data_IF_484629766690
#
_entry.id   IF_484629766690
#
_cell.length_a   1.000
_cell.length_b   1.000
_cell.length_c   1.000
_cell.angle_alpha   90.00
_cell.angle_beta   90.00
_cell.angle_gamma   90.00
#
_symmetry.space_group_name_H-M   'P 1'
#
loop_
_entity.id
_entity.type
_entity.pdbx_description
1 polymer ?
#
# COMPACT_ATOMS: atom_id res chain seq x y z
N UNK A 1 18.10 -14.89 -4.37
CA UNK A 1 16.63 -15.14 -3.25
C UNK A 1 15.60 -13.61 -4.26
N UNK A 2 14.74 -13.93 -4.94
CA UNK A 2 13.39 -13.25 -5.14
C UNK A 2 12.70 -12.97 -3.82
N UNK A 3 12.64 -11.92 -3.74
CA UNK A 3 11.76 -11.31 -2.56
C UNK A 3 10.11 -11.74 -3.15
N UNK A 4 9.09 -11.99 -2.51
CA UNK A 4 8.09 -11.69 -2.60
C UNK A 4 7.33 -10.61 -2.63
N UNK A 5 6.75 -10.13 -3.80
CA UNK A 5 6.31 -8.72 -4.44
C UNK A 5 4.93 -8.76 -4.16
N UNK A 6 4.39 -7.25 -3.99
CA UNK A 6 2.29 -7.14 -3.94
C UNK A 6 2.20 -5.80 -3.96
N UNK A 7 1.06 -5.72 -4.34
CA UNK A 7 -0.01 -4.48 -3.91
C UNK A 7 -0.37 -4.08 -2.24
N UNK A 8 -0.14 -3.45 -2.26
CA UNK A 8 -1.19 -3.05 -0.75
C UNK A 8 -2.10 -1.64 -1.25
N UNK A 9 -3.79 -1.60 -1.81
CA UNK A 9 -4.14 -0.80 -2.10
C UNK A 9 -4.98 0.12 -0.42
N UNK A 10 -3.58 0.69 0.03
CA UNK A 10 -4.01 0.97 1.30
C UNK A 10 -3.70 2.89 1.07
N UNK A 11 -4.08 3.54 0.72
CA UNK A 11 -3.95 4.79 0.56
C UNK A 11 -5.38 5.73 1.25
N UNK A 12 -5.14 7.24 1.02
CA UNK A 12 -6.48 7.91 1.33
C UNK A 12 -6.85 8.55 -0.15
N UNK A 13 -7.75 8.88 -0.58
CA UNK A 13 -8.31 9.49 -1.50
C UNK A 13 -9.41 8.60 -2.36
N UNK A 14 -9.68 9.19 -3.91
CA UNK A 14 -10.72 7.92 -4.42
C UNK A 14 -10.16 6.70 -4.85
N UNK A 15 -11.57 5.84 -4.85
CA UNK A 15 -11.22 4.83 -4.82
C UNK A 15 -10.99 4.46 -6.51
N UNK A 16 -10.16 3.05 -6.71
CA UNK A 16 -9.92 2.79 -7.99
C UNK A 16 -11.21 1.91 -8.11
N UNK A 17 -11.95 2.15 -9.47
CA UNK A 17 -12.40 0.98 -10.29
C UNK A 17 -12.04 -0.39 -10.53
N UNK A 18 -13.08 -1.10 -10.62
CA UNK A 18 -12.68 -2.74 -10.29
C UNK A 18 -12.32 -2.80 -11.89
N UNK A 19 -12.56 -2.46 -13.28
CA UNK A 19 -10.94 -2.27 -14.44
C UNK A 19 -10.47 -2.01 -14.14
N UNK A 20 -9.68 -0.56 -13.16
CA UNK A 20 -8.59 -0.62 -12.97
C UNK A 20 -7.70 -1.57 -11.97
N UNK A 21 -8.07 -2.30 -11.30
CA UNK A 21 -7.44 -2.87 -10.24
C UNK A 21 -7.26 -3.85 -11.46
N UNK A 22 -7.84 -4.43 -12.00
CA UNK A 22 -7.31 -5.73 -13.01
C UNK A 22 -6.66 -5.12 -14.09
N UNK A 23 -6.67 -4.28 -14.63
CA UNK A 23 -5.62 -3.96 -15.39
C UNK A 23 -4.21 -3.84 -14.93
N UNK A 24 -4.24 -3.12 -13.68
CA UNK A 24 -2.90 -3.32 -12.65
C UNK A 24 -2.24 -4.49 -12.35
N UNK A 25 -3.19 -5.41 -11.79
CA UNK A 25 -2.27 -6.78 -11.58
C UNK A 25 -1.98 -7.24 -12.82
N UNK A 26 -3.00 -7.23 -13.88
CA UNK A 26 -2.82 -8.06 -15.27
C UNK A 26 -1.16 -7.31 -15.99
N UNK A 27 -0.86 -6.07 -15.50
CA UNK A 27 0.10 -5.77 -16.40
C UNK A 27 1.82 -5.84 -15.07
N UNK A 28 1.01 -6.39 -13.88
CA UNK A 28 2.57 -6.32 -12.69
C UNK A 28 2.68 -8.08 -13.04
N UNK A 29 1.85 -8.89 -13.30
CA UNK A 29 2.08 -10.07 -13.36
C UNK A 29 3.26 -10.79 -13.84
N UNK A 30 3.66 -10.35 -15.14
CA UNK A 30 4.67 -10.67 -15.88
C UNK A 30 6.50 -9.93 -14.64
N UNK A 31 6.36 -9.27 -14.19
CA UNK A 31 7.06 -8.64 -13.26
C UNK A 31 7.20 -9.14 -12.00
N UNK A 32 6.47 -10.39 -11.41
CA UNK A 32 6.61 -11.52 -10.70
C UNK A 32 5.61 -10.59 -9.13
N UNK A 33 4.61 -9.76 -9.29
CA UNK A 33 3.70 -9.46 -8.67
C UNK A 33 2.81 -10.83 -7.78
N UNK A 34 3.07 -11.43 -6.48
CA UNK A 34 2.77 -12.36 -5.87
C UNK A 34 1.29 -12.27 -5.36
N UNK A 35 0.67 -11.24 -5.22
CA UNK A 35 -0.13 -11.11 -3.85
C UNK A 35 -0.83 -9.35 -4.16
N UNK A 36 -1.82 -9.26 -3.77
CA UNK A 36 -3.25 -7.83 -3.57
C UNK A 36 -3.75 -8.05 -2.54
N UNK A 37 -2.98 -6.84 -1.77
CA UNK A 37 -4.51 -6.50 -0.63
C UNK A 37 -4.80 -5.75 -0.64
N UNK A 38 -6.28 -5.76 -0.90
CA UNK A 38 -7.49 -4.48 -0.50
C UNK A 38 -7.49 -3.82 0.63
N UNK A 39 -7.51 -2.39 1.00
CA UNK A 39 -7.62 -2.40 2.05
C UNK A 39 -7.38 -0.65 2.03
N UNK A 40 -8.00 -0.16 0.86
CA UNK A 40 -8.51 1.49 0.86
C UNK A 40 -9.02 2.07 2.09
N UNK A 41 -8.21 3.08 2.19
CA UNK A 41 -9.20 4.09 3.13
C UNK A 41 -10.11 4.48 3.50
N UNK A 42 -9.99 4.61 2.11
CA UNK A 42 -11.78 5.23 1.76
C UNK A 42 -13.22 4.34 1.52
N UNK A 43 -13.13 2.87 2.10
CA UNK A 43 -14.07 1.98 2.07
C UNK A 43 -14.34 1.28 3.53
N UNK A 44 -15.46 2.39 3.86
CA UNK A 44 -15.57 2.07 5.52
C UNK A 44 -15.96 1.26 6.18
N UNK A 45 -16.17 0.18 5.39
CA UNK A 45 -16.36 -1.51 5.85
C UNK A 45 -15.59 -1.91 5.97
N UNK A 46 -14.46 -1.43 6.24
CA UNK A 46 -12.96 -1.86 6.53
C UNK A 46 -12.50 -1.38 7.63
N UNK A 47 -12.58 -0.10 7.84
CA UNK A 47 -12.51 0.63 8.57
C UNK A 47 -13.42 0.94 9.52
N UNK A 48 -13.92 2.56 9.91
CA UNK A 48 -14.97 3.06 10.93
C UNK A 48 -16.37 1.93 11.15
N UNK A 49 -16.38 2.22 9.80
CA UNK A 49 -17.60 0.88 10.02
C UNK A 49 -17.88 -0.20 9.65
N UNK A 50 -16.58 -0.96 10.01
CA UNK A 50 -16.06 -2.18 9.96
C UNK A 50 -17.07 -3.68 10.61
N UNK A 51 -17.94 -2.88 11.13
CA UNK A 51 -19.23 -4.06 11.82
C UNK A 51 -19.79 -4.27 11.37
N UNK A 52 -20.17 -3.19 10.20
CA UNK A 52 -21.32 -3.56 9.08
C UNK A 52 -21.13 -4.25 7.96
N UNK A 53 -21.44 -5.25 7.40
CA UNK A 53 -21.24 -5.92 5.97
C UNK A 53 -21.11 -4.81 5.05
N UNK A 54 -20.58 -5.19 4.46
CA UNK A 54 -20.64 -4.33 2.53
C UNK A 54 -21.81 -4.64 2.39
N UNK A 55 -22.47 -3.81 1.35
CA UNK A 55 -23.62 -3.76 0.64
C UNK A 55 -23.46 -4.68 -0.45
N UNK A 56 -24.24 -5.64 -0.54
CA UNK A 56 -24.11 -6.75 -1.60
C UNK A 56 -23.68 -6.68 -3.10
N UNK A 57 -23.86 -5.34 -3.71
CA UNK A 57 -23.15 -5.30 -4.93
C UNK A 57 -21.42 -5.05 -5.07
N UNK A 58 -21.30 -4.37 -3.66
CA UNK A 58 -19.94 -4.12 -3.42
C UNK A 58 -19.11 -5.69 -2.63
N UNK A 59 -20.07 -6.50 -2.35
CA UNK A 59 -18.82 -7.72 -1.75
C UNK A 59 -19.10 -8.96 -2.64
N UNK A 60 -20.16 -9.01 -4.08
CA UNK A 60 -20.12 -9.51 -4.97
C UNK A 60 -18.89 -9.48 -5.83
N UNK A 61 -18.48 -7.51 -6.07
CA UNK A 61 -17.36 -6.86 -7.07
C UNK A 61 -16.01 -7.85 -5.72
N UNK A 62 -15.67 -7.59 -5.23
CA UNK A 62 -14.95 -7.60 -4.04
C UNK A 62 -14.72 -9.08 -4.54
N UNK A 63 -15.95 -10.27 -4.14
CA UNK A 63 -15.46 -11.52 -4.68
C UNK A 63 -15.40 -11.72 -6.06
N UNK A 64 -16.18 -11.27 -7.02
CA UNK A 64 -15.36 -11.05 -8.50
C UNK A 64 -13.98 -10.71 -8.64
N UNK A 65 -13.90 -9.92 -7.96
CA UNK A 65 -12.12 -9.67 -7.94
C UNK A 65 -11.49 -10.40 -7.27
N UNK A 66 -11.80 -11.13 -6.16
CA UNK A 66 -10.69 -12.42 -5.73
C UNK A 66 -10.54 -13.40 -6.38
N UNK A 67 -11.89 -13.86 -7.29
CA UNK A 67 -11.84 -15.09 -8.31
C UNK A 67 -10.92 -14.69 -9.63
N UNK A 68 -10.87 -13.57 -9.70
CA UNK A 68 -9.87 -13.06 -10.69
C UNK A 68 -8.75 -13.30 -10.48
N UNK A 69 -8.10 -12.67 -9.61
CA UNK A 69 -6.54 -12.71 -8.72
C UNK A 69 -6.69 -14.01 -8.57
N UNK A 70 -7.11 -15.00 -8.22
CA UNK A 70 -6.74 -16.16 -7.97
C UNK A 70 -6.74 -17.05 -8.95
N UNK A 71 -7.28 -17.00 -10.14
CA UNK A 71 -7.63 -17.51 -11.54
C UNK A 71 -5.92 -17.40 -12.23
N UNK A 72 -5.43 -15.89 -11.88
CA UNK A 72 -4.04 -14.87 -12.65
C UNK A 72 -2.82 -15.56 -11.84
N UNK A 73 -3.13 -16.16 -10.75
CA UNK A 73 -2.32 -16.78 -9.86
C UNK A 73 -1.94 -15.60 -9.18
N UNK A 74 -2.85 -14.58 -8.24
CA UNK A 74 -2.37 -13.73 -7.84
C UNK A 74 -3.10 -14.33 -6.45
N UNK A 75 -2.32 -13.92 -5.05
CA UNK A 75 -3.45 -14.39 -4.09
C UNK A 75 -3.63 -12.76 -3.69
N UNK A 76 -5.27 -13.17 -3.54
CA UNK A 76 -6.03 -11.62 -2.73
C UNK A 76 -6.17 -12.32 -1.74
N UNK A 77 -6.08 -10.68 -0.86
CA UNK A 77 -6.18 -10.67 0.60
C UNK A 77 -6.57 -9.13 0.80
N UNK A 78 -7.21 -8.78 2.23
CA UNK A 78 -8.04 -7.76 2.29
C UNK A 78 -7.11 -7.30 3.73
N UNK A 79 -6.82 -6.04 3.73
CA UNK A 79 -6.83 -5.43 5.21
C UNK A 79 -7.71 -4.89 5.94
N UNK A 80 -8.39 -5.22 7.19
CA UNK A 80 -9.41 -4.98 8.01
C UNK A 80 -8.80 -4.15 9.20
N UNK A 81 -9.11 -3.08 9.11
CA UNK A 81 -9.09 -1.85 10.39
C UNK A 81 -9.87 -1.85 11.44
N UNK A 82 -9.66 -2.82 12.33
CA UNK A 82 -11.20 -2.80 13.43
C UNK A 82 -10.88 -1.77 14.29
N UNK A 83 -11.48 -0.64 13.77
CA UNK A 83 -11.24 0.68 14.27
C UNK A 83 -11.13 0.45 16.24
N UNK A 84 -10.06 1.16 16.56
CA UNK A 84 -9.87 1.25 17.82
C UNK A 84 -10.68 -0.38 19.19
N UNK A 85 -10.58 -1.13 18.11
CA UNK A 85 -10.73 -2.39 19.26
C UNK A 85 -9.88 -2.24 20.11
N UNK A 86 -8.43 -2.33 19.80
CA UNK A 86 -7.25 -2.84 20.98
C UNK A 86 -8.09 -1.94 22.07
N UNK A 87 -9.01 -0.31 21.84
CA UNK A 87 -8.75 -0.07 23.12
C UNK A 87 -10.55 -0.18 24.06
N UNK A 88 -10.99 -1.55 23.87
CA UNK A 88 -11.96 -2.56 24.42
C UNK A 88 -11.92 -3.89 23.15
N UNK A 89 -11.71 -4.47 23.89
CA UNK A 89 -11.65 -6.31 23.21
C UNK A 89 -12.43 -6.87 24.12
N UNK A 90 -13.58 -6.68 24.50
CA UNK A 90 -14.68 -7.63 25.59
C UNK A 90 -15.36 -8.58 24.79
N UNK A 91 -16.02 -9.06 24.90
CA UNK A 91 -17.31 -10.23 24.18
C UNK A 91 -17.90 -9.34 23.11
N UNK A 92 -18.48 -8.43 22.88
CA UNK A 92 -19.05 -7.85 22.46
C UNK A 92 -18.29 -7.62 21.07
N UNK A 93 -17.04 -6.84 21.33
CA UNK A 93 -15.82 -6.86 20.33
C UNK A 93 -15.67 -7.77 19.54
N UNK A 94 -15.49 -8.90 20.08
CA UNK A 94 -15.33 -10.40 19.75
C UNK A 94 -16.29 -11.16 19.18
N UNK A 95 -17.48 -10.68 19.30
CA UNK A 95 -18.91 -11.59 18.26
C UNK A 95 -18.72 -10.56 17.10
N UNK A 96 -18.43 -8.87 17.04
CA UNK A 96 -18.80 -8.15 16.21
C UNK A 96 -17.49 -8.97 15.06
N UNK A 97 -16.55 -9.26 15.52
CA UNK A 97 -14.82 -9.49 14.79
C UNK A 97 -15.56 -10.82 14.19
N UNK A 98 -16.04 -11.68 15.06
CA UNK A 98 -16.12 -12.91 14.52
C UNK A 98 -17.08 -12.70 13.27
N UNK A 99 -18.16 -12.05 12.92
CA UNK A 99 -18.95 -11.79 11.96
C UNK A 99 -18.40 -10.81 11.17
N UNK A 100 -17.71 -10.40 11.13
CA UNK A 100 -16.67 -9.71 10.11
C UNK A 100 -15.60 -10.71 9.63
N UNK A 101 -15.10 -11.40 9.92
CA UNK A 101 -14.46 -12.76 9.02
C UNK A 101 -15.05 -13.40 8.77
N UNK A 102 -16.33 -13.97 8.84
CA UNK A 102 -17.07 -15.13 8.63
C UNK A 102 -17.23 -14.25 7.21
N UNK A 103 -17.60 -12.84 7.18
CA UNK A 103 -18.36 -12.42 6.34
C UNK A 103 -17.08 -12.06 4.81
N UNK A 104 -15.95 -11.86 5.31
CA UNK A 104 -14.65 -11.70 4.48
C UNK A 104 -14.29 -12.82 3.71
N UNK A 105 -14.06 -14.04 4.72
CA UNK A 105 -14.05 -15.52 4.54
C UNK A 105 -14.56 -16.06 3.57
N UNK A 106 -15.96 -15.33 3.27
CA UNK A 106 -17.29 -15.94 2.20
C UNK A 106 -16.52 -15.64 0.84
N UNK A 107 -15.64 -14.13 0.68
CA UNK A 107 -15.27 -13.62 -0.29
C UNK A 107 -14.06 -14.60 -0.99
N UNK A 108 -14.04 -15.42 -0.33
CA UNK A 108 -13.08 -16.43 -0.95
C UNK A 108 -11.35 -15.68 -1.12
N UNK A 109 -11.24 -15.37 0.41
CA UNK A 109 -9.60 -14.34 0.47
C UNK A 109 -8.59 -15.30 0.49
N UNK A 110 -7.72 -15.25 0.49
CA UNK A 110 -6.51 -16.07 0.68
C UNK A 110 -5.41 -15.39 2.02
N UNK A 111 -5.31 -14.51 1.82
CA UNK A 111 -4.67 -13.41 3.13
C UNK A 111 -5.61 -12.12 4.12
N UNK A 112 -5.34 -12.69 5.11
CA UNK A 112 -5.81 -11.34 5.66
C UNK A 112 -4.99 -10.53 7.04
N UNK A 113 -4.93 -9.21 6.31
CA UNK A 113 -4.42 -8.23 7.00
C UNK A 113 -4.93 -7.85 8.48
N UNK A 114 -4.55 -7.42 9.50
CA UNK A 114 -4.93 -7.09 10.64
C UNK A 114 -4.35 -5.60 10.64
N UNK A 115 -5.06 -4.38 10.87
CA UNK A 115 -4.53 -3.04 10.77
C UNK A 115 -4.83 -1.99 11.79
N UNK A 116 -3.76 -1.90 12.49
CA UNK A 116 -3.31 -1.32 13.56
C UNK A 116 -3.03 0.41 13.72
N UNK A 117 -2.81 0.83 12.51
CA UNK A 117 -2.61 1.88 11.84
C UNK A 117 -3.33 3.39 12.36
N UNK A 118 -2.75 4.43 11.86
CA UNK A 118 -4.06 5.57 12.21
C UNK A 118 -4.67 5.87 12.82
N UNK A 119 -4.54 5.16 14.13
CA UNK A 119 -5.77 5.77 15.49
C UNK A 119 -5.34 5.72 16.65
N UNK A 120 -5.60 6.40 17.56
CA UNK A 120 -4.80 6.49 19.17
C UNK A 120 -5.31 5.65 20.24
N UNK A 121 -3.72 4.79 20.61
CA UNK A 121 -3.67 4.08 21.74
C UNK A 121 -4.33 4.42 22.84
N UNK A 122 -5.43 4.27 23.82
CA UNK A 122 -5.13 4.27 24.62
C UNK A 122 -5.10 3.51 25.87
N UNK A 123 -5.12 2.27 25.63
CA UNK A 123 -4.40 1.00 26.39
C UNK A 123 -2.78 0.74 26.84
N UNK A 124 -2.39 0.34 28.08
CA UNK A 124 -1.15 0.89 28.87
C UNK A 124 -0.01 -0.48 28.06
N UNK A 125 -1.16 -1.90 27.51
CA UNK A 125 -0.22 -2.77 27.38
C UNK A 125 -0.81 -3.28 25.78
N UNK A 126 -0.56 -1.96 24.55
CA UNK A 126 -0.54 -1.65 23.48
C UNK A 126 -0.06 -3.14 22.97
N UNK A 127 0.96 -3.52 22.49
CA UNK A 127 1.66 -4.86 22.21
C UNK A 127 0.85 -6.09 22.27
N UNK A 128 0.35 -6.49 23.64
CA UNK A 128 0.28 -7.61 23.66
C UNK A 128 -1.32 -7.88 23.57
N UNK A 129 -1.91 -6.92 23.59
CA UNK A 129 -3.53 -6.59 23.49
C UNK A 129 -3.73 -6.98 21.34
N UNK A 130 -2.61 -6.13 20.41
CA UNK A 130 -2.92 -5.99 19.34
C UNK A 130 -2.10 -8.37 19.20
N UNK A 131 -1.65 -8.37 19.63
CA UNK A 131 -0.86 -9.70 19.55
C UNK A 131 -2.24 -10.52 20.00
N UNK A 132 -3.13 -10.25 21.00
CA UNK A 132 -4.22 -10.78 21.71
C UNK A 132 -5.04 -10.93 20.70
N UNK A 133 -5.37 -10.10 19.79
CA UNK A 133 -6.45 -9.81 18.53
C UNK A 133 -6.14 -10.96 17.44
N UNK A 134 -4.47 -10.78 17.32
CA UNK A 134 -4.32 -11.29 16.04
C UNK A 134 -4.24 -12.78 16.38
N UNK A 135 -4.34 -12.99 17.57
CA UNK A 135 -4.21 -14.78 17.78
C UNK A 135 -5.65 -14.84 18.04
N UNK A 136 -6.55 -14.15 18.49
CA UNK A 136 -7.99 -14.89 18.18
C UNK A 136 -8.28 -14.72 16.57
N UNK A 137 -8.00 -13.76 15.96
CA UNK A 137 -8.65 -13.45 14.69
C UNK A 137 -7.57 -15.05 13.58
N UNK A 138 -6.76 -15.49 13.84
CA UNK A 138 -6.32 -16.87 13.45
C UNK A 138 -6.88 -17.58 13.60
N UNK A 139 -7.68 -18.04 15.12
CA UNK A 139 -8.20 -19.14 15.49
C UNK A 139 -9.52 -18.93 14.78
N UNK A 140 -10.21 -17.78 14.30
CA UNK A 140 -11.49 -17.63 13.88
C UNK A 140 -11.43 -17.10 12.47
N UNK A 141 -10.64 -17.12 11.25
CA UNK A 141 -10.45 -16.65 10.12
C UNK A 141 -10.09 -18.37 8.97
N UNK A 142 -10.37 -18.26 7.85
CA UNK A 142 -9.90 -19.72 7.18
C UNK A 142 -9.23 -19.10 6.32
N UNK A 143 -8.54 -17.19 6.42
CA UNK A 143 -7.73 -17.10 5.39
C UNK A 143 -6.19 -18.37 5.79
N UNK A 144 -5.49 -18.26 4.54
CA UNK A 144 -4.09 -18.85 5.01
C UNK A 144 -3.26 -18.27 5.21
N UNK A 145 -2.71 -17.01 5.58
CA UNK A 145 -1.72 -15.94 5.70
C UNK A 145 -2.77 -15.69 6.94
N UNK A 146 -1.54 -14.46 7.66
CA UNK A 146 -2.21 -13.22 8.18
C UNK A 146 -0.88 -12.49 8.42
N UNK A 147 -1.34 -10.97 8.34
CA UNK A 147 -0.54 -10.21 8.48
C UNK A 147 -0.75 -9.11 9.36
N UNK A 148 -0.08 -8.23 10.13
CA UNK A 148 -0.70 -7.40 10.88
C UNK A 148 0.11 -6.30 10.56
N UNK A 149 -0.28 -4.61 10.63
CA UNK A 149 0.25 -3.47 10.62
C UNK A 149 0.23 -3.06 11.69
N UNK A 150 1.54 -3.12 12.59
CA UNK A 150 1.16 -2.40 14.18
C UNK A 150 0.80 -0.92 14.18
N UNK A 151 0.27 -0.70 15.60
CA UNK A 151 0.50 1.53 15.70
C UNK A 151 1.27 2.14 15.36
N UNK A 152 2.59 1.37 15.84
CA UNK A 152 4.03 2.02 15.50
C UNK A 152 4.61 0.86 14.45
N UNK A 153 4.37 1.49 13.20
CA UNK A 153 4.83 0.96 12.04
C UNK A 153 6.08 1.29 11.27
N UNK A 154 6.84 2.14 11.98
CA UNK A 154 8.30 3.16 11.21
C UNK A 154 8.94 3.13 12.49
N UNK A 155 9.87 3.95 12.87
CA UNK A 155 10.67 4.49 13.02
C UNK A 155 10.29 6.03 13.23
N UNK A 156 9.51 6.70 12.50
CA UNK A 156 9.54 8.17 12.55
C UNK A 156 8.56 8.71 13.73
N UNK A 157 9.17 9.97 14.13
CA UNK A 157 8.65 10.21 15.13
C UNK A 157 7.74 10.98 15.18
N UNK A 158 7.15 11.18 13.89
CA UNK A 158 5.43 11.54 13.53
C UNK A 158 4.34 10.87 14.15
N UNK A 159 4.53 9.42 14.24
CA UNK A 159 3.56 8.25 14.64
C UNK A 159 3.53 8.55 16.63
N UNK A 160 4.73 9.41 17.02
CA UNK A 160 4.61 8.96 18.45
C UNK A 160 3.90 10.61 18.77
N UNK A 161 4.21 11.66 17.69
CA UNK A 161 3.53 12.64 17.46
C UNK A 161 1.70 12.67 17.84
N UNK A 162 1.49 11.73 16.64
CA UNK A 162 0.02 11.76 16.28
C UNK A 162 -0.53 10.41 17.27
N UNK A 163 0.07 9.40 17.47
CA UNK A 163 -0.42 8.61 18.35
C UNK A 163 -0.18 8.39 19.64
N UNK A 164 0.54 9.51 20.60
CA UNK A 164 1.21 9.41 21.52
C UNK A 164 2.39 8.61 21.64
N UNK A 165 3.42 9.07 22.88
CA UNK A 165 4.90 8.02 22.85
C UNK A 165 4.79 6.97 22.78
N UNK A 166 5.15 5.64 22.33
CA UNK A 166 5.47 4.51 21.64
C UNK A 166 5.69 4.07 23.22
N UNK A 167 5.00 2.83 23.52
CA UNK A 167 6.11 2.15 24.50
C UNK A 167 7.66 1.75 24.41
N UNK A 168 8.32 1.19 25.31
CA UNK A 168 10.48 1.41 24.42
C UNK A 168 10.13 0.02 24.55
N UNK A 169 9.91 -0.78 24.43
CA UNK A 169 9.83 -2.10 24.31
C UNK A 169 8.68 -2.82 23.56
N UNK A 170 7.72 -1.94 22.40
CA UNK A 170 6.82 -1.99 21.72
C UNK A 170 6.73 -3.03 20.56
N UNK A 171 7.81 -3.15 19.88
CA UNK A 171 8.27 -4.25 18.86
C UNK A 171 8.72 -5.42 19.42
N UNK A 172 9.60 -5.46 20.62
CA UNK A 172 10.22 -6.55 20.83
C UNK A 172 8.95 -7.42 22.15
N UNK A 173 8.40 -7.07 22.10
CA UNK A 173 6.52 -7.34 23.10
C UNK A 173 5.82 -8.04 21.47
N UNK A 174 5.88 -7.02 21.08
CA UNK A 174 4.93 -8.07 19.23
C UNK A 174 5.73 -8.73 18.96
N UNK A 175 7.03 -8.87 18.51
CA UNK A 175 7.34 -9.61 18.16
C UNK A 175 7.58 -11.12 19.05
N UNK A 176 7.57 -11.11 20.34
CA UNK A 176 7.52 -12.45 21.05
C UNK A 176 6.12 -12.74 21.60
N UNK A 177 5.23 -12.05 21.53
CA UNK A 177 3.71 -12.22 21.66
C UNK A 177 2.62 -13.14 20.31
N UNK A 178 3.54 -12.18 19.23
CA UNK A 178 3.03 -12.87 17.49
C UNK A 178 3.34 -14.03 17.41
N UNK A 179 2.05 -15.31 17.36
CA UNK A 179 2.77 -16.08 16.39
C UNK A 179 3.72 -16.22 15.22
N UNK A 180 4.30 -17.19 15.30
CA UNK A 180 5.67 -16.71 14.12
C UNK A 180 5.35 -16.81 12.88
N UNK A 181 4.63 -17.37 12.38
CA UNK A 181 3.91 -17.74 11.14
C UNK A 181 3.38 -15.83 10.46
N UNK A 182 2.84 -15.16 11.54
CA UNK A 182 2.41 -14.12 11.45
C UNK A 182 2.88 -13.04 10.87
N UNK A 183 3.10 -12.30 9.34
CA UNK A 183 3.57 -11.16 9.18
C UNK A 183 3.43 -9.96 9.54
N UNK A 184 4.80 -9.26 9.96
CA UNK A 184 4.44 -7.65 10.53
C UNK A 184 4.65 -6.74 9.04
N UNK A 185 4.00 -5.83 8.95
CA UNK A 185 4.12 -4.87 8.50
C UNK A 185 5.50 -4.06 8.93
N UNK A 186 6.06 -2.90 8.15
CA UNK A 186 6.99 -1.87 8.33
C UNK A 186 7.42 -0.87 7.04
N UNK A 187 7.39 0.00 7.50
CA UNK A 187 7.62 1.18 6.55
C UNK A 187 8.87 1.54 6.11
N UNK A 188 9.62 1.31 7.08
CA UNK A 188 11.06 1.67 7.31
C UNK A 188 12.04 3.04 8.58
N UNK A 189 12.20 3.64 8.13
CA UNK A 189 12.69 4.86 9.19
C UNK A 189 11.62 5.75 9.03
N UNK A 190 11.37 6.32 8.11
CA UNK A 190 9.89 7.14 7.90
C UNK A 190 8.68 7.05 7.58
N UNK A 191 7.91 6.93 7.62
CA UNK A 191 6.52 6.81 7.27
C UNK A 191 6.52 6.15 5.65
N UNK A 192 7.03 7.83 4.91
CA UNK A 192 7.19 7.61 3.75
C UNK A 192 9.13 7.58 3.46
N UNK A 193 9.44 6.54 3.50
CA UNK A 193 11.32 6.42 3.97
C UNK A 193 11.73 6.93 2.34
N UNK A 194 12.74 7.63 2.63
CA UNK A 194 13.88 7.82 1.63
C UNK A 194 14.45 6.90 1.21
N UNK A 195 14.89 5.97 2.01
CA UNK A 195 15.78 5.07 1.89
C UNK A 195 15.56 3.78 2.92
N UNK A 196 15.56 2.51 2.67
CA UNK A 196 15.12 1.40 3.75
C UNK A 196 16.70 0.60 3.58
N UNK A 197 17.85 0.47 4.23
CA UNK A 197 19.00 -0.19 4.38
C UNK A 197 19.11 -1.44 4.68
N UNK A 198 19.67 -2.66 4.38
CA UNK A 198 20.10 -3.72 5.09
C UNK A 198 20.13 -3.29 6.27
N UNK A 199 21.39 -2.49 6.85
CA UNK A 199 21.28 -2.48 8.18
C UNK A 199 20.30 -1.84 9.19
N UNK A 200 19.26 -1.28 8.63
CA UNK A 200 17.60 -1.22 9.41
C UNK A 200 17.04 -2.38 9.29
N UNK A 201 17.05 -2.61 8.08
CA UNK A 201 16.01 -4.34 8.28
C UNK A 201 16.78 -5.13 9.35
N UNK A 202 17.87 -5.38 9.28
CA UNK A 202 18.63 -6.40 10.51
C UNK A 202 17.88 -5.75 12.13
N UNK A 203 18.36 -4.48 12.45
CA UNK A 203 17.81 -4.38 13.47
C UNK A 203 16.23 -4.70 13.99
N UNK A 204 15.16 -4.08 12.94
CA UNK A 204 14.02 -4.42 12.86
C UNK A 204 13.79 -5.85 13.13
N UNK A 205 14.75 -6.44 12.52
CA UNK A 205 14.61 -8.16 12.49
C UNK A 205 14.42 -8.23 13.70
N UNK A 206 16.02 -7.73 14.12
CA UNK A 206 16.32 -8.81 15.48
C UNK A 206 15.13 -8.52 16.79
N UNK A 207 14.13 -7.44 16.74
CA UNK A 207 13.56 -6.44 17.49
C UNK A 207 12.08 -7.69 17.48
N UNK A 208 11.68 -7.51 16.07
CA UNK A 208 10.80 -8.23 15.92
C UNK A 208 10.90 -10.13 16.09
N UNK A 209 12.06 -10.29 15.87
CA UNK A 209 12.02 -12.29 15.97
C UNK A 209 11.81 -12.25 14.29
N UNK A 210 11.52 -11.79 13.73
CA UNK A 210 11.52 -12.24 12.94
C UNK A 210 11.50 -11.09 11.55
N UNK A 211 11.76 -11.04 10.22
CA UNK A 211 11.92 -10.61 9.17
C UNK A 211 10.68 -9.90 8.90
N UNK A 212 10.61 -8.43 8.22
CA UNK A 212 9.28 -7.64 8.55
C UNK A 212 9.19 -7.51 6.46
N UNK A 213 7.91 -7.96 6.87
CA UNK A 213 6.92 -7.59 5.39
C UNK A 213 7.10 -5.94 5.01
N UNK A 214 7.34 -5.08 4.16
CA UNK A 214 7.71 -3.75 4.13
C UNK A 214 6.87 -3.52 2.78
N UNK A 215 5.85 -2.81 3.78
CA UNK A 215 4.84 -1.94 3.11
C UNK A 215 5.26 -0.50 2.79
N UNK A 216 6.07 -0.20 1.37
CA UNK A 216 6.50 0.85 1.35
C UNK A 216 5.88 2.14 0.25
N UNK A 217 5.81 2.78 1.26
CA UNK A 217 5.05 4.18 0.79
C UNK A 217 5.57 4.89 -0.32
N UNK A 218 5.39 4.61 -1.84
CA UNK A 218 5.70 4.87 -3.07
C UNK A 218 5.56 3.55 -3.95
N UNK A 219 5.02 4.09 -5.08
CA UNK A 219 4.76 5.17 -5.18
C UNK A 219 3.32 6.21 -4.87
N UNK A 220 2.81 5.76 -3.41
CA UNK A 220 1.26 6.57 -2.75
C UNK A 220 2.01 8.21 -3.36
N UNK A 221 0.70 8.51 -3.76
CA UNK A 221 0.91 10.09 -3.51
C UNK A 221 -0.54 10.50 -3.23
N UNK A 222 -0.60 10.15 -2.04
CA UNK A 222 -2.64 10.28 -1.32
C UNK A 222 -1.97 11.67 -0.39
N UNK A 223 -2.63 12.29 0.14
CA UNK A 223 -2.75 13.60 0.93
C UNK A 223 -2.49 14.91 0.25
N UNK A 224 -2.56 16.00 1.04
CA UNK A 224 -2.81 17.07 0.52
C UNK A 224 -1.85 17.64 -0.54
N UNK A 225 -0.66 17.96 0.17
CA UNK A 225 0.72 17.65 -0.44
C UNK A 225 1.08 16.89 -1.02
N UNK A 226 0.98 15.59 -1.56
CA UNK A 226 1.58 14.41 -2.15
C UNK A 226 0.71 14.26 -3.44
N UNK A 227 -0.41 14.25 -3.68
CA UNK A 227 -1.41 14.54 -4.58
C UNK A 227 -1.19 15.47 -5.64
N UNK A 228 -0.11 16.73 -5.14
CA UNK A 228 -0.28 17.79 -5.73
C UNK A 228 1.15 17.18 -7.07
N UNK A 229 1.98 16.01 -6.85
CA UNK A 229 2.90 15.66 -7.83
C UNK A 229 2.75 14.14 -7.87
N UNK A 230 2.82 13.80 -9.15
CA UNK A 230 2.85 12.55 -9.98
C UNK A 230 4.48 11.85 -9.84
N UNK A 231 3.94 10.95 -8.67
CA UNK A 231 5.51 10.08 -8.66
C UNK A 231 5.70 9.05 -9.76
N UNK A 232 6.54 9.16 -10.58
CA UNK A 232 6.63 8.21 -11.71
C UNK A 232 7.95 7.79 -12.01
N UNK A 233 9.05 8.50 -10.88
CA UNK A 233 10.36 7.78 -11.32
C UNK A 233 10.56 6.34 -10.81
N UNK A 234 11.41 6.02 -10.92
CA UNK A 234 12.29 4.50 -10.85
C UNK A 234 12.68 4.77 -9.32
N UNK A 235 12.34 3.24 -8.96
CA UNK A 235 12.74 3.08 -7.43
C UNK A 235 13.98 3.39 -7.25
N UNK A 236 14.44 3.80 -5.84
CA UNK A 236 15.31 4.48 -5.59
C UNK A 236 15.61 3.95 -3.89
N UNK A 237 16.97 4.17 -3.12
CA UNK A 237 16.81 3.48 -1.89
C UNK A 237 17.02 2.19 -1.39
N UNK A 238 16.54 1.37 -2.23
CA UNK A 238 15.87 0.01 -2.29
C UNK A 238 16.86 -0.83 -2.47
N UNK A 239 18.38 -1.25 -1.82
CA UNK A 239 19.17 -1.81 -2.58
C UNK A 239 18.71 -3.55 -2.81
N UNK A 240 19.19 -4.37 -3.95
CA UNK A 240 18.52 -5.59 -4.09
C UNK A 240 19.30 -6.79 -2.57
N UNK A 241 20.00 -5.91 -2.24
CA UNK A 241 20.77 -6.76 -1.04
C UNK A 241 19.20 -7.26 0.27
N UNK A 242 18.49 -6.09 0.27
CA UNK A 242 17.43 -5.87 1.05
C UNK A 242 16.42 -7.76 0.82
N UNK A 243 16.65 -8.01 0.05
CA UNK A 243 15.76 -9.55 -0.14
C UNK A 243 16.02 -10.51 0.77
N UNK A 244 17.01 -10.53 1.20
CA UNK A 244 17.91 -11.57 2.38
C UNK A 244 17.33 -10.40 3.64
N UNK A 245 16.90 -9.65 4.13
CA UNK A 245 15.91 -8.77 5.57
C UNK A 245 14.70 -9.16 5.58
N UNK A 246 13.66 -9.67 4.24
CA UNK A 246 12.68 -9.16 4.11
C UNK A 246 11.68 -10.75 3.76
N UNK A 247 10.60 -10.64 4.80
CA UNK A 247 9.67 -11.37 4.26
C UNK A 247 8.88 -11.41 3.00
N UNK A 248 8.94 -9.88 2.44
CA UNK A 248 8.13 -9.47 1.12
C UNK A 248 8.03 -8.30 0.68
N UNK A 249 7.99 -7.76 0.00
CA UNK A 249 8.22 -6.26 -0.29
C UNK A 249 6.65 -5.72 -1.50
N UNK A 250 5.91 -4.53 -0.69
CA UNK A 250 4.75 -4.44 -1.10
C UNK A 250 4.55 -3.31 -1.16
N UNK A 251 4.25 -2.40 -2.59
CA UNK A 251 3.98 -1.28 -2.64
C UNK A 251 2.77 -0.59 -2.12
N UNK A 252 2.78 0.46 -1.55
CA UNK A 252 1.35 1.47 -1.43
C UNK A 252 1.58 1.87 -2.91
N UNK A 253 -0.09 1.88 -3.96
CA UNK A 253 0.12 2.49 -4.91
C UNK A 253 -0.15 3.99 -4.94
N UNK A 254 0.16 4.81 -6.25
CA UNK A 254 -0.43 6.24 -6.68
C UNK A 254 -1.47 5.76 -6.35
N UNK A 255 -2.46 7.26 -6.69
CA UNK A 255 -3.94 7.41 -7.06
C UNK A 255 -4.00 6.81 -8.38
N UNK A 256 -3.20 6.98 -9.35
CA UNK A 256 -3.15 6.63 -10.84
C UNK A 256 -3.12 5.33 -10.80
N UNK A 257 -3.78 4.13 -11.33
CA UNK A 257 -3.74 3.03 -11.19
C UNK A 257 -2.86 2.49 -12.31
N UNK A 258 -2.20 2.99 -13.36
CA UNK A 258 -2.20 2.47 -14.85
C UNK A 258 -0.57 3.63 -14.49
N UNK A 259 0.02 4.52 -14.33
CA UNK A 259 1.08 5.06 -13.72
C UNK A 259 1.79 4.79 -12.68
N UNK A 260 1.24 3.87 -11.99
CA UNK A 260 1.50 2.98 -10.67
C UNK A 260 2.62 2.58 -11.05
N UNK A 261 2.25 1.57 -12.38
CA UNK A 261 3.00 0.34 -13.14
C UNK A 261 4.06 0.72 -13.47
N UNK A 262 4.04 1.91 -13.94
CA UNK A 262 6.08 2.46 -13.80
C UNK A 262 6.89 2.09 -12.71
N UNK A 263 6.59 2.80 -11.75
CA UNK A 263 7.66 2.60 -10.97
C UNK A 263 7.61 0.95 -10.23
N UNK A 264 5.87 0.53 -10.20
CA UNK A 264 6.40 -0.90 -9.61
C UNK A 264 6.98 -2.00 -10.24
N UNK A 265 7.01 -1.78 -11.79
CA UNK A 265 8.02 -2.49 -12.61
C UNK A 265 9.38 -2.10 -12.51
N UNK A 266 10.01 -0.77 -12.06
CA UNK A 266 11.09 -0.86 -11.68
C UNK A 266 12.14 -1.10 -10.30
N UNK A 267 10.88 -1.47 -9.38
CA UNK A 267 10.65 -2.09 -7.88
C UNK A 267 11.55 -3.28 -8.69
N UNK A 268 10.68 -4.50 -9.26
CA UNK A 268 11.11 -5.74 -9.74
C UNK A 268 12.42 -5.73 -10.31
N UNK A 269 12.72 -4.81 -11.53
CA UNK A 269 13.87 -4.72 -12.29
C UNK A 269 15.05 -4.48 -11.18
N UNK A 270 14.92 -3.41 -10.31
CA UNK A 270 15.84 -3.01 -9.36
C UNK A 270 16.35 -4.63 -8.32
N UNK A 271 15.68 -5.32 -7.74
CA UNK A 271 15.97 -6.54 -7.55
C UNK A 271 16.96 -7.63 -8.31
N UNK A 272 15.96 -7.69 -9.85
CA UNK A 272 16.52 -8.54 -10.79
C UNK A 272 18.43 -7.66 -10.88
N UNK A 273 18.10 -6.71 -11.40
CA UNK A 273 19.65 -6.22 -11.82
C UNK A 273 20.93 -5.96 -10.32
N UNK A 274 20.01 -5.95 -9.55
CA UNK A 274 21.37 -5.73 -8.36
C UNK A 274 22.03 -4.54 -8.38
N UNK A 275 23.08 -4.78 -8.05
CA UNK A 275 24.18 -3.80 -8.66
C UNK A 275 23.97 -2.66 -9.92
N UNK A 276 23.83 -3.80 -10.81
CA UNK A 276 23.73 -3.09 -12.21
C UNK A 276 22.32 -2.69 -12.68
N UNK A 277 21.85 -2.41 -11.71
CA UNK A 277 20.52 -1.20 -11.70
C UNK A 277 20.54 0.31 -12.03
N UNK A 278 20.24 0.83 -13.15
CA UNK A 278 20.37 1.93 -13.17
C UNK A 278 18.48 2.54 -13.22
N UNK A 279 17.95 3.61 -12.18
CA UNK A 279 16.76 3.61 -11.82
C UNK A 279 16.51 5.09 -13.45
N UNK A 280 17.00 5.67 -13.73
CA UNK A 280 16.99 6.66 -15.12
C UNK A 280 16.61 5.48 -16.40
N UNK A 281 17.05 4.46 -16.41
CA UNK A 281 17.32 3.47 -17.58
C UNK A 281 16.25 2.53 -17.06
N UNK A 282 15.43 2.28 -16.48
CA UNK A 282 14.73 1.97 -15.19
C UNK A 282 13.66 1.93 -15.87
N UNK A 283 13.47 3.47 -15.37
CA UNK A 283 12.10 4.39 -15.88
C UNK A 283 11.63 4.11 -17.08
N UNK A 284 12.83 4.86 -17.91
CA UNK A 284 12.68 4.47 -19.53
C UNK A 284 12.08 3.44 -20.18
N UNK A 285 12.89 2.43 -20.04
CA UNK A 285 11.63 1.47 -20.25
C UNK A 285 10.81 0.75 -19.38
N UNK A 286 10.69 0.60 -18.44
CA UNK A 286 9.31 0.66 -17.36
C UNK A 286 8.22 1.61 -18.37
N UNK A 287 8.32 2.82 -18.78
CA UNK A 287 7.58 3.90 -19.63
C UNK A 287 7.39 3.31 -20.70
N UNK A 288 8.45 2.94 -21.28
CA UNK A 288 8.30 2.01 -22.72
C UNK A 288 7.03 1.18 -22.57
N UNK A 289 6.93 0.51 -21.75
CA UNK A 289 6.48 -0.45 -21.52
C UNK A 289 4.93 -0.34 -21.71
N UNK A 290 4.45 0.28 -20.46
CA UNK A 290 3.47 0.93 -19.99
C UNK A 290 2.69 1.62 -20.90
N UNK A 291 3.26 2.14 -21.75
CA UNK A 291 3.15 4.19 -22.15
C UNK A 291 3.25 3.65 -23.47
N UNK A 292 3.95 2.95 -24.46
CA UNK A 292 4.53 2.73 -25.57
C UNK A 292 4.99 3.91 -25.78
N UNK A 293 6.39 4.20 -26.90
CA UNK A 293 7.07 5.14 -27.33
C UNK A 293 6.94 6.54 -27.44
N UNK A 294 5.92 6.66 -28.13
CA UNK A 294 5.64 8.59 -27.93
C UNK A 294 5.34 8.97 -26.62
N UNK A 295 4.36 8.59 -25.73
CA UNK A 295 3.62 9.16 -24.96
C UNK A 295 4.94 8.53 -23.56
N UNK A 296 5.68 7.68 -23.84
CA UNK A 296 6.69 7.70 -23.17
C UNK A 296 7.72 8.94 -22.98
N UNK A 297 8.17 8.71 -24.37
CA UNK A 297 9.26 10.00 -24.77
C UNK A 297 8.71 11.39 -24.69
N UNK A 298 6.94 11.30 -24.39
CA UNK A 298 6.57 12.73 -23.80
C UNK A 298 6.32 13.04 -22.35
N UNK A 299 5.97 11.84 -21.76
CA UNK A 299 6.10 11.80 -19.97
C UNK A 299 7.66 11.96 -19.38
N UNK A 300 8.76 11.57 -20.45
CA UNK A 300 10.10 11.48 -20.10
C UNK A 300 10.59 13.21 -19.98
N UNK A 301 9.65 13.92 -20.92
CA UNK A 301 10.01 15.39 -21.32
C UNK A 301 9.57 16.31 -19.82
N UNK A 302 8.20 15.83 -19.29
CA UNK A 302 7.63 16.45 -18.51
C UNK A 302 7.48 15.83 -17.26
N UNK A 303 8.92 14.93 -16.82
CA UNK A 303 9.07 14.34 -15.94
C UNK A 303 9.09 15.05 -14.63
N UNK A 304 10.19 16.18 -14.75
CA UNK A 304 10.25 17.35 -13.74
C UNK A 304 9.34 17.80 -13.31
N UNK A 305 8.40 18.71 -14.52
CA UNK A 305 7.16 19.48 -14.37
C UNK A 305 5.86 18.72 -13.28
N UNK A 306 5.83 17.51 -13.69
CA UNK A 306 4.59 16.36 -13.07
C UNK A 306 5.10 15.88 -11.90
N UNK A 307 5.93 15.93 -11.53
CA UNK A 307 6.44 14.80 -10.32
C UNK A 307 7.42 15.87 -9.88
N UNK A 308 8.26 16.50 -10.18
CA UNK A 308 9.38 17.29 -9.02
C UNK A 308 8.48 18.82 -8.99
N UNK A 309 8.13 19.48 -10.15
CA UNK A 309 7.13 21.24 -9.56
C UNK A 309 6.13 21.14 -8.93
N UNK A 310 4.91 20.10 -9.71
CA UNK A 310 3.80 19.54 -9.01
C UNK A 310 2.87 20.59 -9.38
N UNK A 311 1.52 20.46 -9.43
CA UNK A 311 0.29 21.32 -9.48
C UNK A 311 0.55 22.74 -9.06
N UNK A 312 1.00 22.94 -8.05
CA UNK A 312 0.69 24.50 -7.24
C UNK A 312 1.91 25.08 -7.84
N UNK A 313 3.15 25.23 -8.61
CA UNK A 313 3.62 25.80 -9.50
C UNK A 313 3.58 25.91 -11.30
N UNK A 314 2.83 25.35 -11.36
CA UNK A 314 2.52 24.66 -13.02
C UNK A 314 1.62 26.01 -13.11
N UNK A 315 2.33 27.29 -14.04
CA UNK A 315 1.77 28.65 -14.33
C UNK A 315 0.62 27.75 -15.44
N UNK A 316 -0.67 28.68 -15.65
CA UNK A 316 -1.94 28.69 -16.20
C UNK A 316 -1.71 28.30 -17.72
N UNK A 317 -0.71 28.93 -18.39
CA UNK A 317 -0.18 28.37 -19.74
C UNK A 317 0.71 27.26 -20.04
N UNK A 318 1.73 26.85 -18.74
CA UNK A 318 1.93 25.23 -19.22
C UNK A 318 0.74 24.41 -18.59
N UNK A 319 0.04 24.99 -17.83
CA UNK A 319 -0.95 23.41 -17.90
C UNK A 319 -2.24 23.74 -18.66
N UNK A 320 -2.40 24.20 -19.22
CA UNK A 320 -3.08 24.45 -21.02
C UNK A 320 -2.63 23.47 -21.76
N UNK A 321 -1.02 24.10 -22.12
CA UNK A 321 0.05 22.98 -23.01
C UNK A 321 0.39 21.83 -22.68
N UNK A 322 0.09 21.19 -20.96
CA UNK A 322 0.02 19.96 -20.98
C UNK A 322 -1.13 19.32 -21.36
N UNK A 323 -2.63 19.84 -20.96
CA UNK A 323 -3.36 19.69 -21.65
C UNK A 323 -3.61 19.26 -22.83
N UNK A 324 -3.61 20.34 -23.67
CA UNK A 324 -3.17 20.19 -25.33
C UNK A 324 -2.53 19.01 -25.67
N UNK A 325 -1.03 18.74 -24.65
CA UNK A 325 -0.05 17.83 -25.45
C UNK A 325 -0.80 16.23 -24.87
N UNK A 326 -1.35 16.50 -23.69
CA UNK A 326 -1.43 14.69 -23.05
C UNK A 326 -3.41 14.09 -24.18
N UNK A 327 -4.06 14.86 -24.07
CA UNK A 327 -5.27 14.98 -25.03
C UNK A 327 -5.02 14.41 -26.51
N UNK A 328 -4.10 14.89 -27.09
CA UNK A 328 -3.72 14.22 -28.15
C UNK A 328 -3.55 12.38 -28.01
N UNK A 329 -3.27 12.26 -27.23
CA UNK A 329 -3.32 10.40 -26.76
C UNK A 329 -4.35 9.68 -26.21
N UNK A 330 -5.02 8.63 -26.94
CA UNK A 330 -5.95 7.72 -26.55
C UNK A 330 -5.19 6.88 -25.83
N UNK A 331 -4.61 6.86 -24.26
CA UNK A 331 -4.21 5.79 -23.57
C UNK A 331 -4.89 6.43 -22.06
N UNK A 332 -5.26 5.07 -21.01
CA UNK A 332 -5.34 5.48 -19.99
C UNK A 332 -4.67 6.17 -19.00
N UNK A 333 -3.30 6.47 -19.02
CA UNK A 333 -2.33 7.26 -18.39
C UNK A 333 -2.47 8.37 -18.85
N UNK A 334 -2.47 9.10 -20.05
CA UNK A 334 -2.65 10.29 -20.48
C UNK A 334 -4.07 10.89 -19.80
N UNK A 335 -5.02 9.96 -19.79
CA UNK A 335 -6.81 10.30 -19.28
C UNK A 335 -6.49 11.06 -17.73
N UNK A 336 -5.42 9.89 -17.31
CA UNK A 336 -4.66 10.19 -15.63
C UNK A 336 -4.33 11.40 -15.37
N UNK A 337 -3.61 11.62 -16.25
CA UNK A 337 -2.59 12.98 -15.85
C UNK A 337 -3.40 13.96 -16.04
N UNK A 338 -4.30 14.14 -17.56
CA UNK A 338 -5.40 15.12 -17.62
C UNK A 338 -6.62 15.20 -16.46
N UNK A 339 -7.08 14.73 -15.49
CA UNK A 339 -7.36 14.26 -14.49
C UNK A 339 -6.81 14.72 -13.28
N UNK A 340 -5.64 14.76 -13.13
CA UNK A 340 -4.65 15.38 -11.94
C UNK A 340 -4.46 16.66 -12.48
N UNK A 341 -4.49 17.42 -13.42
CA UNK A 341 -4.14 18.73 -14.01
C UNK A 341 -5.65 19.16 -14.23
N UNK A 342 -6.97 19.00 -13.71
CA UNK A 342 -8.04 18.91 -13.74
C UNK A 342 -8.22 19.13 -11.73
N UNK A 343 -7.69 18.27 -11.38
CA UNK A 343 -7.50 18.17 -9.56
C UNK A 343 -8.19 16.99 -9.44
N UNK A 344 -8.84 16.69 -9.95
CA UNK A 344 -9.93 15.03 -9.82
C UNK A 344 -8.73 13.64 -8.29
N UNK A 345 -7.92 14.06 -8.76
CA UNK A 345 -6.82 13.72 -7.44
C UNK A 345 -6.07 14.24 -6.46
N UNK A 346 -7.01 15.34 -6.16
CA UNK A 346 -6.65 16.25 -5.13
C UNK A 346 -7.06 15.20 -3.85
N UNK A 347 -6.40 14.82 -2.48
CA UNK A 347 -6.98 14.89 -1.26
C UNK A 347 -6.69 15.73 -0.47
N UNK A 348 -7.77 16.09 0.12
CA UNK A 348 -7.85 16.73 1.39
C UNK A 348 -7.69 16.39 2.70
N UNK A 349 -7.44 17.33 3.58
CA UNK A 349 -7.43 17.18 5.27
C UNK A 349 -8.27 16.07 5.79
N UNK A 350 -9.48 16.87 5.47
CA UNK A 350 -10.76 16.45 5.99
C UNK A 350 -11.01 15.20 4.96
N UNK A 351 -11.20 14.70 3.69
CA UNK A 351 -10.82 13.49 3.39
C UNK A 351 -9.89 12.59 3.89
N UNK A 352 -8.55 12.65 4.47
CA UNK A 352 -8.05 11.53 5.17
C UNK A 352 -8.68 12.00 7.26
N UNK A 353 -9.19 12.87 7.32
CA UNK A 353 -9.61 13.08 8.42
C UNK A 353 -10.89 11.95 8.51
N UNK A 354 -11.73 11.55 7.46
CA UNK A 354 -13.45 11.29 7.70
C UNK A 354 -12.89 9.72 6.69
N UNK A 355 -12.24 9.54 6.30
CA UNK A 355 -11.13 8.09 5.79
C UNK A 355 -10.86 7.20 6.81
#
# INVERSE_FOLDING_TARGET
MTVELGIIEGFYGPLWTWSERRQLVNALLAHGYGFYLYAPKADPYLRRRWQEPHPPEQAEALADFARFCRREGVRFGVGLSPFEIFNNFDETAREALAKKLTMLDRLGIQELAILFDDMHPDTPDLARTQAQIVDWVKANTSAGKLSVCPTYYSDDPVLDRVFGQRPADYLETLGAELDREVRVFWTGEEVCSREVSPGHLKRVSKLLGRKPLLWDNYPVNDGDRMSRHLHLRGFTGRPAGNAAYLAGHAINPALQPVLTTIPAITLAECYRQGPDYQYGQAFLHAAREVLGLELAGQLHKDLLTLQDTGLARISDEKKQALIHTYDAFDHPAAHEILRWLAGDYQVTDEMVATQ
#
